data_IF_774784182295
#
_entry.id   IF_774784182295
#
_cell.length_a   1.000
_cell.length_b   1.000
_cell.length_c   1.000
_cell.angle_alpha   90.00
_cell.angle_beta   90.00
_cell.angle_gamma   90.00
#
_symmetry.space_group_name_H-M   'P 1'
#
loop_
_entity.id
_entity.type
_entity.pdbx_description
1 polymer ?
#
# COMPACT_ATOMS: atom_id res chain seq x y z
N UNK A 1 -60.12 -15.66 5.73
CA UNK A 1 -59.99 -14.22 5.32
C UNK A 1 -58.68 -14.27 5.25
N UNK A 2 -57.73 -14.45 4.83
CA UNK A 2 -55.94 -14.43 5.19
C UNK A 2 -55.56 -13.59 4.46
N UNK A 3 -55.41 -12.38 5.26
CA UNK A 3 -54.43 -11.14 4.85
C UNK A 3 -53.18 -11.45 4.48
N UNK A 4 -52.49 -11.85 3.23
CA UNK A 4 -50.87 -11.63 3.31
C UNK A 4 -50.28 -10.27 3.18
N UNK A 5 -49.48 -10.55 4.04
CA UNK A 5 -48.51 -8.79 4.25
C UNK A 5 -47.60 -8.74 2.74
N UNK A 6 -48.02 -7.76 2.61
CA UNK A 6 -47.36 -7.16 1.10
C UNK A 6 -46.07 -6.93 1.57
N UNK A 7 -45.05 -7.51 0.68
CA UNK A 7 -43.72 -7.00 0.75
C UNK A 7 -42.87 -5.80 0.15
N UNK A 8 -43.10 -5.25 1.44
CA UNK A 8 -42.72 -3.53 1.17
C UNK A 8 -41.18 -3.94 0.91
N UNK A 9 -40.73 -4.45 0.02
CA UNK A 9 -39.51 -4.52 -0.70
C UNK A 9 -38.89 -3.03 -0.85
N UNK A 10 -38.27 -2.64 0.89
CA UNK A 10 -37.61 -1.19 0.63
C UNK A 10 -36.47 -1.28 -0.30
N UNK A 11 -36.85 -0.93 -1.30
CA UNK A 11 -35.24 -0.21 -2.26
C UNK A 11 -34.06 -0.26 -1.85
N UNK A 12 -33.13 -0.42 -1.83
CA UNK A 12 -31.76 -0.01 -1.41
C UNK A 12 -31.58 1.16 -1.28
N UNK A 13 -31.83 2.11 -0.64
CA UNK A 13 -31.43 3.24 -0.95
C UNK A 13 -30.27 3.74 -1.35
N UNK A 14 -30.48 4.68 -2.66
CA UNK A 14 -28.81 4.91 -3.36
C UNK A 14 -28.44 5.91 -2.47
N UNK A 15 -28.85 6.48 -1.59
CA UNK A 15 -28.22 7.28 -0.93
C UNK A 15 -26.96 6.29 0.01
N UNK A 16 -27.20 4.54 0.65
CA UNK A 16 -26.73 3.93 1.35
C UNK A 16 -24.66 3.93 0.74
N UNK A 17 -25.20 3.40 -0.59
CA UNK A 17 -24.33 3.14 -1.38
C UNK A 17 -23.55 4.28 -1.66
N UNK A 18 -24.01 5.22 -1.96
CA UNK A 18 -23.14 6.89 -1.94
C UNK A 18 -22.39 7.07 -1.01
N UNK A 19 -23.02 6.86 0.43
CA UNK A 19 -22.14 6.81 1.70
C UNK A 19 -21.12 5.87 2.46
N UNK A 20 -21.23 4.81 1.48
CA UNK A 20 -20.28 3.50 2.25
C UNK A 20 -18.95 3.53 0.62
N UNK A 21 -19.25 3.97 -0.66
CA UNK A 21 -18.35 4.48 -1.46
C UNK A 21 -17.47 5.65 -1.05
N UNK A 22 -18.40 7.00 -0.51
CA UNK A 22 -17.63 7.84 -0.35
C UNK A 22 -16.81 7.84 1.50
N UNK A 23 -17.14 6.39 2.13
CA UNK A 23 -16.22 6.31 3.25
C UNK A 23 -15.26 5.86 2.89
N UNK A 24 -14.94 4.57 1.78
CA UNK A 24 -14.02 3.69 0.91
C UNK A 24 -13.12 4.54 0.70
N UNK A 25 -13.73 5.89 -0.16
CA UNK A 25 -12.53 6.77 -1.35
C UNK A 25 -11.84 7.40 0.05
N UNK A 26 -12.34 7.88 0.78
CA UNK A 26 -11.65 8.71 1.86
C UNK A 26 -10.46 7.90 2.84
N UNK A 27 -11.19 7.02 3.03
CA UNK A 27 -9.95 6.02 3.95
C UNK A 27 -9.07 5.57 2.62
N UNK A 28 -9.50 5.05 1.50
CA UNK A 28 -8.31 4.85 0.87
C UNK A 28 -7.49 5.98 0.40
N UNK A 29 -7.82 7.50 0.15
CA UNK A 29 -6.94 8.63 -0.13
C UNK A 29 -5.99 9.24 1.45
N UNK A 30 -6.90 8.57 2.56
CA UNK A 30 -5.95 8.73 3.83
C UNK A 30 -5.02 7.93 4.15
N UNK A 31 -4.87 6.06 3.37
CA UNK A 31 -4.07 5.46 3.40
C UNK A 31 -2.93 5.98 2.17
N UNK A 32 -3.64 6.11 1.04
CA UNK A 32 -2.26 6.53 -0.23
C UNK A 32 -1.85 8.42 0.59
N UNK A 33 -2.02 9.08 1.22
CA UNK A 33 -1.41 9.95 2.14
C UNK A 33 -0.12 9.78 3.08
N UNK A 34 -1.19 8.65 4.10
CA UNK A 34 -0.17 8.23 4.87
C UNK A 34 1.03 7.48 3.91
N UNK A 35 1.06 6.81 3.38
CA UNK A 35 1.96 6.02 1.80
C UNK A 35 2.98 7.20 1.57
N UNK A 36 2.34 8.33 1.25
CA UNK A 36 3.52 9.42 0.60
C UNK A 36 3.98 9.78 1.63
N UNK A 37 3.55 10.44 3.08
CA UNK A 37 4.31 10.64 3.75
C UNK A 37 5.31 9.81 4.24
N UNK A 38 4.93 8.48 4.45
CA UNK A 38 5.97 7.55 4.82
C UNK A 38 7.23 7.43 3.83
N UNK A 39 7.10 7.37 2.42
CA UNK A 39 8.00 7.47 1.25
C UNK A 39 8.84 9.06 1.80
N UNK A 40 8.33 9.96 1.82
CA UNK A 40 8.82 11.01 2.30
C UNK A 40 10.06 11.02 3.33
N UNK A 41 9.38 11.12 4.56
CA UNK A 41 10.18 10.41 5.92
C UNK A 41 11.04 9.42 5.61
N UNK A 42 10.91 8.18 4.71
CA UNK A 42 12.07 7.44 4.54
C UNK A 42 13.25 7.92 3.33
N UNK A 43 12.88 8.84 2.58
CA UNK A 43 14.20 9.73 1.74
C UNK A 43 14.75 10.55 2.62
N UNK A 44 14.15 10.74 3.93
CA UNK A 44 14.76 12.17 4.87
C UNK A 44 15.48 11.25 6.13
N UNK A 45 14.87 10.25 6.25
CA UNK A 45 15.82 9.84 7.13
C UNK A 45 17.05 8.47 7.13
N UNK A 46 18.14 9.54 6.32
CA UNK A 46 18.88 8.68 6.05
C UNK A 46 20.25 9.29 6.78
N UNK A 47 21.49 8.76 6.97
CA UNK A 47 22.45 8.76 7.51
C UNK A 47 23.27 10.80 6.82
N UNK A 48 22.56 10.99 5.92
CA UNK A 48 23.37 12.78 5.71
C UNK A 48 21.57 13.91 6.06
N UNK A 49 21.83 14.30 6.59
CA UNK A 49 20.80 15.53 6.64
C UNK A 49 20.86 16.91 5.72
N UNK A 50 20.12 16.19 4.32
CA UNK A 50 20.06 16.69 3.10
C UNK A 50 18.47 17.73 2.94
N UNK A 51 18.69 18.84 2.67
CA UNK A 51 17.69 19.67 3.00
C UNK A 51 17.03 19.39 1.71
N UNK A 52 15.08 18.89 2.13
CA UNK A 52 14.43 18.26 1.06
C UNK A 52 13.82 18.97 -0.28
N UNK A 53 14.99 20.00 -0.52
CA UNK A 53 15.11 20.57 -2.42
C UNK A 53 16.42 19.68 -2.84
N UNK A 54 17.33 19.32 -2.03
CA UNK A 54 17.71 18.85 -2.28
C UNK A 54 17.76 16.80 -2.79
N UNK A 55 17.25 16.30 -1.82
CA UNK A 55 16.63 15.42 -2.12
C UNK A 55 15.71 15.44 -3.40
N UNK A 56 14.72 16.22 -3.63
CA UNK A 56 13.98 16.23 -4.46
C UNK A 56 15.02 15.90 -6.10
N UNK A 57 16.23 17.32 -6.26
CA UNK A 57 16.87 17.28 -7.04
C UNK A 57 17.60 15.82 -7.13
N UNK A 58 18.01 15.43 -6.36
CA UNK A 58 18.86 14.01 -6.46
C UNK A 58 18.27 12.89 -6.95
N UNK A 59 17.01 12.81 -6.88
CA UNK A 59 15.86 12.07 -7.53
C UNK A 59 16.48 11.79 -9.21
N UNK A 60 16.16 13.78 -9.71
CA UNK A 60 16.32 14.11 -11.43
C UNK A 60 17.90 14.06 -11.48
N UNK A 61 18.97 12.93 -10.60
CA UNK A 61 19.89 13.38 -11.06
C UNK A 61 20.80 14.90 -10.71
N UNK A 62 20.00 15.86 -10.02
CA UNK A 62 20.69 17.16 -10.24
C UNK A 62 21.22 17.91 -8.80
N UNK A 63 21.54 16.87 -7.58
CA UNK A 63 21.75 17.73 -6.04
C UNK A 63 23.31 18.02 -6.68
N UNK A 64 23.32 19.28 -5.90
CA UNK A 64 24.52 20.08 -6.19
C UNK A 64 26.14 18.90 -5.49
N UNK A 65 25.79 17.84 -5.39
CA UNK A 65 26.98 16.81 -4.37
C UNK A 65 26.75 15.52 -5.02
N UNK A 66 27.85 14.98 -6.35
CA UNK A 66 27.47 13.94 -6.90
C UNK A 66 27.58 12.60 -5.44
N UNK A 67 27.57 12.59 -4.61
CA UNK A 67 27.83 11.79 -3.81
C UNK A 67 26.39 11.70 -2.90
N UNK A 68 25.77 12.53 -2.87
CA UNK A 68 24.69 12.58 -2.46
C UNK A 68 23.69 12.21 -3.77
N UNK A 69 24.21 12.56 -4.77
CA UNK A 69 23.15 11.76 -6.12
C UNK A 69 23.67 10.12 -5.84
N UNK A 70 24.52 9.45 -5.66
CA UNK A 70 25.26 8.09 -5.85
C UNK A 70 24.32 7.72 -4.99
N UNK A 71 24.26 8.22 -3.55
CA UNK A 71 23.19 7.57 -2.34
C UNK A 71 22.23 7.38 -2.81
N UNK A 72 21.14 8.16 -3.16
CA UNK A 72 20.09 8.77 -3.43
C UNK A 72 19.49 7.24 -4.35
N UNK A 73 20.16 7.40 -5.51
CA UNK A 73 20.03 6.64 -6.75
C UNK A 73 20.42 5.03 -6.44
N UNK A 74 21.62 5.26 -6.03
CA UNK A 74 21.94 3.25 -5.89
C UNK A 74 21.35 2.64 -4.82
N UNK A 75 21.25 3.35 -3.60
CA UNK A 75 20.81 2.88 -2.34
C UNK A 75 19.62 3.62 -2.30
N UNK A 76 19.10 4.51 -1.65
CA UNK A 76 17.70 4.98 -1.28
C UNK A 76 16.67 4.68 -2.31
N UNK A 77 16.95 5.06 -3.34
CA UNK A 77 15.71 4.77 -4.49
C UNK A 77 15.26 3.35 -4.77
N UNK A 78 16.51 2.63 -5.18
CA UNK A 78 16.07 0.88 -5.46
C UNK A 78 15.80 0.52 -4.16
N UNK A 79 16.57 0.54 -2.49
CA UNK A 79 15.29 0.00 -1.64
C UNK A 79 13.79 0.60 -1.32
N UNK A 80 13.52 2.09 -1.67
CA UNK A 80 12.13 2.14 -1.41
C UNK A 80 11.33 1.56 -2.44
N UNK A 81 11.33 1.55 -3.38
CA UNK A 81 11.04 0.92 -4.86
C UNK A 81 10.74 -0.27 -4.84
N UNK A 82 11.62 -1.37 -3.95
CA UNK A 82 11.11 -2.75 -3.74
C UNK A 82 10.26 -2.78 -2.37
N UNK A 83 10.51 -2.70 -1.88
CA UNK A 83 9.33 -2.21 -0.51
C UNK A 83 8.35 -1.80 -1.05
N UNK A 84 7.92 -0.79 -1.92
CA UNK A 84 6.79 -0.41 -2.19
C UNK A 84 5.80 -2.11 -3.14
N UNK A 85 6.75 -2.28 -4.32
CA UNK A 85 5.99 -3.37 -5.01
C UNK A 85 6.14 -5.05 -4.42
N UNK A 86 7.21 -5.01 -3.40
CA UNK A 86 6.78 -6.34 -2.67
C UNK A 86 5.70 -6.05 -1.55
N UNK A 87 5.33 -4.61 -0.90
CA UNK A 87 4.37 -4.51 -0.24
C UNK A 87 3.10 -4.97 -1.15
N UNK A 88 2.84 -3.99 -1.83
CA UNK A 88 1.82 -3.93 -3.02
C UNK A 88 1.46 -5.53 -3.62
N UNK A 89 2.72 -6.39 -4.38
CA UNK A 89 2.75 -7.86 -4.37
C UNK A 89 1.73 -8.41 -3.66
N UNK A 90 2.39 -8.47 -2.06
CA UNK A 90 1.87 -8.96 -0.89
C UNK A 90 0.83 -8.83 -0.42
N UNK A 91 0.07 -7.29 -0.64
CA UNK A 91 -1.32 -6.90 -0.58
C UNK A 91 -2.29 -7.67 -1.91
N UNK A 92 -1.98 -7.61 -2.84
CA UNK A 92 -2.34 -8.31 -4.00
C UNK A 92 -3.12 -10.00 -3.89
N UNK A 93 -1.79 -10.59 -3.83
CA UNK A 93 -1.68 -11.85 -3.36
C UNK A 93 -2.50 -12.28 -1.75
N UNK A 94 -2.70 -11.35 -1.05
CA UNK A 94 -3.90 -11.48 0.66
C UNK A 94 -5.12 -11.47 0.11
N UNK A 95 -5.28 -10.34 -0.98
CA UNK A 95 -7.07 -10.10 -1.26
C UNK A 95 -7.48 -11.70 -2.13
N UNK A 96 -6.59 -11.64 -3.15
CA UNK A 96 -6.76 -12.83 -4.00
C UNK A 96 -7.09 -14.22 -3.16
N UNK A 97 -5.94 -14.39 -1.97
CA UNK A 97 -6.47 -15.67 -1.46
C UNK A 97 -7.09 -15.89 -0.46
N UNK A 98 -8.11 -14.61 0.43
CA UNK A 98 -8.89 -14.05 0.68
C UNK A 98 -10.23 -14.58 -0.14
N UNK A 99 -10.57 -14.06 -1.59
CA UNK A 99 -11.22 -14.06 -2.57
C UNK A 99 -11.89 -15.61 -2.58
N UNK A 100 -10.32 -16.44 -2.89
CA UNK A 100 -10.44 -17.68 -3.52
C UNK A 100 -10.57 -19.06 -1.97
N UNK A 101 -10.00 -18.64 -1.15
CA UNK A 101 -10.60 -19.57 0.03
C UNK A 101 -11.51 -19.11 0.71
N UNK A 102 -12.44 -17.85 0.86
CA UNK A 102 -13.33 -17.37 1.21
C UNK A 102 -13.48 -17.18 2.70
N UNK A 103 -12.26 -17.02 2.87
CA UNK A 103 -11.80 -16.80 4.20
C UNK A 103 -11.07 -15.53 4.11
N UNK A 104 -11.38 -14.49 5.28
CA UNK A 104 -11.27 -13.40 5.70
C UNK A 104 -9.48 -13.38 6.57
N UNK A 105 -8.67 -14.31 7.28
CA UNK A 105 -7.68 -14.55 8.08
C UNK A 105 -6.97 -14.93 7.10
N UNK A 106 -7.37 -15.37 5.92
CA UNK A 106 -6.21 -15.98 4.78
C UNK A 106 -4.66 -14.87 4.71
N UNK A 107 -3.76 -14.91 4.59
CA UNK A 107 -2.99 -14.43 4.30
C UNK A 107 -1.73 -14.97 3.58
N UNK A 108 -0.86 -15.01 2.73
CA UNK A 108 0.28 -14.92 2.37
C UNK A 108 1.37 -15.63 3.70
N UNK A 109 1.66 -14.82 4.25
CA UNK A 109 2.08 -15.60 5.74
C UNK A 109 1.60 -16.85 6.39
N UNK A 110 0.59 -17.08 6.51
CA UNK A 110 -0.46 -18.14 6.34
C UNK A 110 -0.18 -19.29 6.26
N UNK A 111 0.04 -19.12 4.20
CA UNK A 111 0.75 -20.14 3.41
C UNK A 111 1.80 -20.52 3.35
N UNK A 112 2.84 -19.92 4.86
CA UNK A 112 4.36 -20.40 4.43
C UNK A 112 5.02 -19.92 3.41
N UNK A 113 4.27 -18.67 2.49
CA UNK A 113 5.18 -17.80 2.10
C UNK A 113 6.48 -17.19 2.33
N UNK A 114 6.27 -16.61 3.34
CA UNK A 114 7.30 -15.64 4.28
C UNK A 114 8.50 -16.77 4.36
N UNK A 115 8.10 -17.98 4.92
CA UNK A 115 9.29 -19.20 5.21
C UNK A 115 9.86 -19.40 4.08
N UNK A 116 9.06 -19.76 2.96
CA UNK A 116 9.62 -20.32 1.90
C UNK A 116 10.98 -18.82 1.38
N UNK A 117 10.35 -17.91 1.28
CA UNK A 117 11.18 -16.74 0.57
C UNK A 117 12.31 -16.52 1.98
N UNK A 118 12.47 -16.86 3.26
CA UNK A 118 13.37 -16.76 3.63
C UNK A 118 13.98 -18.03 3.82
N UNK A 119 13.75 -19.33 3.55
CA UNK A 119 14.88 -20.64 3.19
C UNK A 119 15.28 -20.38 1.83
N UNK A 120 14.77 -19.20 0.82
CA UNK A 120 15.64 -19.00 -0.48
C UNK A 120 16.41 -17.92 -0.25
N UNK A 121 16.25 -17.25 0.19
CA UNK A 121 17.52 -15.90 0.92
C UNK A 121 18.79 -16.87 1.29
N UNK A 122 18.60 -18.10 2.31
CA UNK A 122 19.15 -18.60 2.88
C UNK A 122 20.14 -19.24 2.33
N UNK A 123 20.10 -19.75 1.11
CA UNK A 123 20.38 -20.56 0.13
C UNK A 123 21.07 -19.93 -1.06
#
# INVERSE_FOLDING_TARGET
MHSAPSPSASKPQISDYTRIRARSIRFLILLAAVLALAFFLSLRAGSYSTPAAELIRGIFGRAADNKINLVIRNNRLPRICTAMVSGAGLGLAGCILQAVLRNPLASASTLGVSQGATFGAAV
#
